data_IF_785798098931
#
_entry.id   IF_785798098931
#
_cell.length_a   1.000
_cell.length_b   1.000
_cell.length_c   1.000
_cell.angle_alpha   90.00
_cell.angle_beta   90.00
_cell.angle_gamma   90.00
#
_symmetry.space_group_name_H-M   'P 1'
#
loop_
_entity.id
_entity.type
_entity.pdbx_description
1 polymer ?
#
# COMPACT_ATOMS: atom_id res chain seq x y z
N UNK A 1 6.54 14.27 -4.79
CA UNK A 1 5.40 13.54 -5.31
C UNK A 1 4.02 14.15 -5.03
N UNK A 2 2.85 14.27 -6.38
CA UNK A 2 2.24 15.06 -6.59
C UNK A 2 1.66 15.39 -7.82
N UNK A 3 1.45 14.05 -8.44
CA UNK A 3 0.69 13.88 -9.88
C UNK A 3 -1.21 14.61 -9.92
N UNK A 4 -1.67 15.22 -10.53
CA UNK A 4 -3.29 15.09 -10.78
C UNK A 4 -3.45 13.72 -10.52
N UNK A 5 -5.01 13.50 -9.93
CA UNK A 5 -5.54 12.26 -9.86
C UNK A 5 -6.10 11.56 -10.71
N UNK A 6 -6.48 12.43 -11.88
CA UNK A 6 -6.76 12.37 -13.48
C UNK A 6 -5.23 11.48 -13.71
N UNK A 7 -4.40 12.20 -13.53
CA UNK A 7 -3.07 11.06 -14.37
C UNK A 7 -2.84 9.83 -13.38
N UNK A 8 -3.36 9.48 -12.20
CA UNK A 8 -3.49 7.95 -11.69
C UNK A 8 -4.50 7.49 -11.95
N UNK A 9 -6.01 7.85 -12.36
CA UNK A 9 -7.42 7.53 -13.37
C UNK A 9 -6.81 6.93 -14.59
N UNK A 10 -6.08 7.51 -15.32
CA UNK A 10 -5.47 7.48 -16.56
C UNK A 10 -4.49 6.60 -16.22
N UNK A 11 -3.49 6.09 -15.62
CA UNK A 11 -2.53 4.92 -15.07
C UNK A 11 -3.56 3.75 -15.18
N UNK A 12 -4.19 3.73 -14.58
CA UNK A 12 -5.30 2.71 -13.79
C UNK A 12 -6.08 1.73 -15.13
N UNK A 13 -6.79 3.04 -16.12
CA UNK A 13 -7.13 2.68 -17.23
C UNK A 13 -6.27 1.95 -18.31
N UNK A 14 -5.26 2.72 -18.25
CA UNK A 14 -3.99 2.04 -19.20
C UNK A 14 -3.36 0.33 -18.70
N UNK A 15 -3.19 0.54 -17.08
CA UNK A 15 -3.02 -1.23 -17.21
C UNK A 15 -3.94 -1.86 -17.48
N UNK A 16 -5.24 -1.46 -17.02
CA UNK A 16 -6.58 -2.97 -17.42
C UNK A 16 -6.64 -3.05 -18.82
N UNK A 17 -6.38 -1.86 -19.79
CA UNK A 17 -6.10 -2.27 -20.99
C UNK A 17 -4.50 -2.67 -21.76
N UNK A 18 -3.94 -3.15 -21.02
CA UNK A 18 -2.37 -3.27 -21.52
C UNK A 18 -1.96 -4.92 -21.23
N UNK A 19 -2.16 -4.89 -19.79
CA UNK A 19 -2.36 -6.13 -19.36
C UNK A 19 -3.89 -6.95 -19.28
N UNK A 20 -3.16 -8.57 -19.47
CA UNK A 20 -4.11 -9.82 -19.66
C UNK A 20 -5.22 -9.84 -18.14
N UNK A 21 -4.03 -9.61 -17.19
CA UNK A 21 -4.72 -9.47 -15.68
C UNK A 21 -4.23 -8.53 -14.64
N UNK A 22 -4.82 -7.34 -14.60
CA UNK A 22 -3.95 -6.74 -13.28
C UNK A 22 -3.80 -7.52 -11.81
N UNK A 23 -4.61 -8.38 -11.60
CA UNK A 23 -4.46 -8.81 -10.34
C UNK A 23 -3.45 -9.56 -9.76
N UNK A 24 -2.72 -10.20 -11.46
CA UNK A 24 -1.24 -10.80 -10.31
C UNK A 24 -0.15 -9.83 -10.75
N UNK A 25 -0.39 -8.72 -11.15
CA UNK A 25 0.56 -7.42 -10.50
C UNK A 25 0.99 -7.24 -9.11
N UNK A 26 2.29 -6.68 -8.83
CA UNK A 26 2.35 -6.62 -7.43
C UNK A 26 2.52 -4.71 -7.77
N UNK A 27 1.97 -4.34 -6.97
CA UNK A 27 2.23 -3.34 -6.57
C UNK A 27 3.09 -2.71 -5.04
N UNK A 28 3.28 -1.57 -5.27
CA UNK A 28 4.54 -1.18 -4.16
C UNK A 28 4.53 0.79 -4.43
N UNK A 29 4.53 1.59 -3.34
CA UNK A 29 4.73 2.59 -2.46
C UNK A 29 6.36 2.78 -2.59
N UNK A 30 7.09 1.64 -1.88
CA UNK A 30 8.39 2.66 -1.73
C UNK A 30 9.05 1.23 -2.33
N UNK A 31 10.43 1.17 -2.16
CA UNK A 31 11.54 0.22 -2.48
C UNK A 31 12.71 0.50 -2.06
N UNK A 32 13.59 -0.28 -2.36
CA UNK A 32 15.33 -0.06 -2.24
C UNK A 32 15.37 0.80 -2.93
N UNK A 33 14.83 1.38 -4.68
CA UNK A 33 15.58 1.71 -5.50
C UNK A 33 15.35 3.47 -5.68
N UNK A 34 14.64 3.48 -5.01
CA UNK A 34 13.64 4.88 -5.04
C UNK A 34 13.56 6.14 -3.43
N UNK A 35 13.32 6.65 -3.08
CA UNK A 35 13.55 7.52 -1.92
C UNK A 35 11.69 6.69 -1.33
N UNK A 36 11.76 6.80 0.05
CA UNK A 36 10.61 6.62 0.82
C UNK A 36 9.42 7.93 0.32
N UNK A 37 8.30 6.89 0.48
CA UNK A 37 7.53 8.32 -0.31
C UNK A 37 7.03 9.38 1.06
N UNK A 38 7.52 8.91 2.58
CA UNK A 38 7.76 9.43 3.74
C UNK A 38 8.79 10.72 3.39
N UNK A 39 9.94 10.25 2.87
CA UNK A 39 11.14 11.55 2.28
C UNK A 39 10.09 12.47 1.18
N UNK A 40 9.36 12.45 1.12
CA UNK A 40 8.59 13.15 -0.27
C UNK A 40 7.10 13.56 0.41
N UNK A 41 6.70 13.44 1.50
CA UNK A 41 5.57 14.23 2.00
C UNK A 41 5.87 14.65 3.00
N UNK A 42 6.99 15.73 3.74
CA UNK A 42 7.05 15.68 4.85
C UNK A 42 6.70 15.57 5.95
N UNK A 43 6.12 16.04 7.31
CA UNK A 43 5.11 15.36 8.08
C UNK A 43 4.18 15.24 7.77
N UNK A 44 4.04 14.58 7.02
CA UNK A 44 2.12 14.27 6.72
C UNK A 44 2.08 12.57 6.70
N UNK A 45 1.46 12.27 7.32
CA UNK A 45 1.17 10.90 7.84
C UNK A 45 -0.08 10.81 7.36
N UNK A 46 -0.98 11.64 7.38
CA UNK A 46 -2.61 11.33 6.43
C UNK A 46 -2.26 10.75 5.19
N UNK A 47 -1.00 11.54 4.34
CA UNK A 47 -0.97 11.16 2.89
C UNK A 47 -0.26 9.81 3.08
N UNK A 48 0.59 9.15 3.93
CA UNK A 48 1.11 7.79 3.98
C UNK A 48 -0.24 6.83 4.43
N UNK A 49 -1.44 7.26 5.49
CA UNK A 49 -2.30 6.44 5.48
C UNK A 49 -3.27 6.45 3.87
N UNK A 50 -3.57 7.42 3.42
CA UNK A 50 -4.09 7.67 1.94
C UNK A 50 -3.07 6.52 1.00
N UNK A 51 -1.80 6.83 0.91
CA UNK A 51 -1.27 5.82 -0.09
C UNK A 51 -1.33 4.38 0.44
N UNK A 52 -0.96 4.01 1.23
CA UNK A 52 -1.29 2.88 1.56
C UNK A 52 -2.52 2.03 1.92
N UNK A 53 -3.47 2.97 1.80
CA UNK A 53 -5.15 2.52 1.28
C UNK A 53 -4.90 2.02 0.39
N UNK A 54 -4.85 2.95 -0.75
CA UNK A 54 -4.50 2.73 -2.03
C UNK A 54 -4.23 1.51 -2.64
N UNK A 55 -2.81 1.32 -1.96
CA UNK A 55 -2.11 0.29 -2.17
C UNK A 55 -2.49 -1.04 -1.99
N UNK A 56 -3.40 -1.37 -0.56
CA UNK A 56 -4.04 -1.94 0.28
C UNK A 56 -5.32 -2.62 -1.06
N UNK A 57 -5.93 -1.62 -1.53
CA UNK A 57 -7.18 -2.05 -2.06
C UNK A 57 -7.37 -1.35 -3.91
N UNK A 58 -6.61 -1.19 -4.39
CA UNK A 58 -6.36 -1.64 -5.61
C UNK A 58 -6.21 -2.53 -6.32
N UNK A 59 -6.18 -2.81 -7.78
CA UNK A 59 -6.26 -4.42 -8.27
C UNK A 59 -5.04 -4.98 -7.99
N UNK A 60 -4.16 -6.21 -7.60
CA UNK A 60 -3.23 -6.58 -7.65
C UNK A 60 -2.94 -7.05 -6.68
N UNK A 61 -1.46 -7.42 -6.20
CA UNK A 61 -0.85 -8.09 -4.93
C UNK A 61 -0.63 -6.72 -4.07
N UNK A 62 -0.74 -6.48 -3.20
CA UNK A 62 -0.05 -4.87 -2.15
C UNK A 62 1.13 -5.45 -1.80
N UNK A 63 2.16 -5.18 -1.97
CA UNK A 63 3.87 -5.12 -1.14
C UNK A 63 4.06 -3.53 -0.47
N UNK A 64 4.23 -3.95 0.70
CA UNK A 64 4.60 -3.35 1.21
C UNK A 64 6.13 -3.38 2.05
N UNK A 65 6.98 -2.39 1.85
CA UNK A 65 8.78 -2.47 1.82
C UNK A 65 8.69 -1.93 3.31
N UNK A 66 9.65 -3.10 4.23
CA UNK A 66 9.84 -2.57 5.69
C UNK A 66 10.22 -1.28 6.08
N UNK A 67 9.79 -0.62 7.10
CA UNK A 67 10.44 0.77 7.27
C UNK A 67 9.11 1.37 7.24
N UNK A 68 8.49 1.48 5.97
CA UNK A 68 6.76 1.92 6.19
C UNK A 68 6.21 1.91 6.89
N UNK A 69 6.11 0.79 7.54
CA UNK A 69 5.26 1.14 8.99
C UNK A 69 5.78 1.48 10.20
N UNK A 70 7.07 1.71 10.10
CA UNK A 70 8.27 2.72 11.02
C UNK A 70 8.22 4.30 10.60
N UNK A 71 7.83 4.27 9.66
CA UNK A 71 7.50 5.84 8.79
C UNK A 71 9.38 6.31 8.74
N UNK A 72 9.98 5.47 8.45
CA UNK A 72 11.20 6.04 7.62
C UNK A 72 11.41 6.66 6.75
N UNK A 73 12.08 7.74 6.70
CA UNK A 73 12.34 9.45 5.84
C UNK A 73 13.44 9.79 5.03
N UNK A 74 14.29 8.54 5.61
CA UNK A 74 15.74 8.41 4.73
C UNK A 74 15.91 8.84 2.45
N UNK A 75 15.87 9.54 2.37
CA UNK A 75 15.83 9.89 0.92
C UNK A 75 16.38 9.29 -0.16
N UNK A 76 17.76 8.97 -0.43
CA UNK A 76 18.94 7.96 -1.51
C UNK A 76 19.65 7.13 -0.84
N UNK A 77 19.40 6.34 -1.23
CA UNK A 77 20.96 5.05 -1.68
C UNK A 77 22.17 5.72 -1.08
N UNK A 78 22.95 5.68 -0.13
CA UNK A 78 22.43 4.52 0.94
C UNK A 78 21.92 4.16 2.23
N UNK A 79 20.88 5.68 2.12
CA UNK A 79 20.27 5.95 3.15
C UNK A 79 18.51 5.07 3.20
N UNK A 80 18.48 4.70 1.85
CA UNK A 80 17.01 4.06 2.20
C UNK A 80 16.93 2.68 2.41
N UNK A 81 18.40 2.43 3.11
CA UNK A 81 18.71 1.08 3.64
C UNK A 81 18.60 1.11 4.66
N UNK A 82 17.78 1.65 5.35
CA UNK A 82 17.64 1.82 7.14
C UNK A 82 17.79 0.39 7.97
N UNK A 83 18.63 0.56 8.60
CA UNK A 83 18.42 -1.22 9.50
C UNK A 83 17.29 -1.29 10.26
N UNK A 84 16.16 -2.29 10.04
CA UNK A 84 14.16 -1.97 10.70
C UNK A 84 14.54 -2.71 12.27
N UNK A 85 15.77 -3.04 12.61
CA UNK A 85 15.92 -3.40 14.20
C UNK A 85 16.55 -2.36 14.89
N UNK A 86 16.80 -0.94 14.09
CA UNK A 86 16.43 0.00 15.30
C UNK A 86 15.79 0.62 15.37
N UNK A 87 14.55 0.17 15.00
CA UNK A 87 13.00 0.96 15.35
C UNK A 87 12.73 0.06 16.54
N UNK A 88 13.62 -0.69 17.00
CA UNK A 88 13.11 -1.40 18.19
C UNK A 88 11.85 -2.41 17.80
N UNK A 89 11.32 -2.97 16.83
CA UNK A 89 10.26 -3.11 16.32
C UNK A 89 8.86 -2.90 16.43
N UNK A 90 8.86 -1.53 16.75
CA UNK A 90 7.82 -1.17 17.53
C UNK A 90 6.31 -1.09 16.60
N UNK A 91 5.59 -1.90 17.17
CA UNK A 91 4.39 -2.27 16.86
C UNK A 91 3.01 -1.54 17.28
N UNK A 92 3.90 -0.24 18.03
CA UNK A 92 2.50 1.02 18.21
C UNK A 92 2.44 2.18 17.51
N UNK A 93 3.54 2.16 16.57
CA UNK A 93 3.27 3.08 15.59
C UNK A 93 2.09 3.50 14.71
N UNK A 94 1.48 4.42 14.53
CA UNK A 94 0.46 5.10 13.58
C UNK A 94 0.21 3.95 12.58
N UNK A 95 1.47 3.70 11.72
CA UNK A 95 1.54 3.04 10.32
C UNK A 95 1.31 1.61 10.53
N UNK A 96 2.18 0.97 11.67
CA UNK A 96 2.22 -0.36 11.66
C UNK A 96 0.32 -0.54 12.42
N UNK A 97 -0.63 0.15 12.83
CA UNK A 97 -1.82 -0.98 14.16
C UNK A 97 -2.44 -0.09 12.47
N UNK A 98 -2.58 1.23 11.27
CA UNK A 98 -2.97 0.92 9.94
C UNK A 98 -3.30 -0.38 9.54
N UNK A 99 -1.98 0.17 9.07
CA UNK A 99 -1.81 -1.62 8.27
C UNK A 99 -2.80 -3.22 8.56
N UNK A 100 -2.27 -3.26 9.67
CA UNK A 100 -2.92 -4.38 10.54
C UNK A 100 -4.08 -4.11 10.48
N UNK A 101 -5.23 -3.07 10.61
CA UNK A 101 -6.35 -2.77 10.32
C UNK A 101 -6.68 -2.97 8.90
N UNK A 102 -6.04 -2.87 7.94
CA UNK A 102 -6.34 -2.53 6.22
C UNK A 102 -6.15 -3.64 6.03
N UNK A 103 -5.13 -4.56 6.33
CA UNK A 103 -4.92 -6.00 6.12
C UNK A 103 -6.19 -7.05 6.80
N UNK A 104 -6.51 -6.66 7.89
CA UNK A 104 -7.69 -7.51 8.55
C UNK A 104 -9.20 -7.26 7.96
N UNK A 105 -9.02 -5.72 7.36
CA UNK A 105 -10.37 -5.73 6.26
C UNK A 105 -10.26 -6.60 4.77
N UNK A 106 -9.18 -6.70 4.06
CA UNK A 106 -8.91 -6.79 2.81
C UNK A 106 -8.54 -8.37 2.96
N UNK A 107 -9.11 -9.05 3.95
CA UNK A 107 -8.59 -10.84 4.12
C UNK A 107 -9.79 -11.18 3.58
N UNK A 108 -10.36 -12.21 2.78
CA UNK A 108 -11.55 -12.79 2.34
C UNK A 108 -12.09 -13.20 3.37
N UNK A 109 -12.92 -12.47 3.88
CA UNK A 109 -14.08 -13.17 5.03
C UNK A 109 -15.01 -14.36 4.29
N UNK A 110 -14.18 -15.26 4.08
CA UNK A 110 -15.40 -16.74 3.21
C UNK A 110 -16.57 -17.33 3.50
N UNK A 111 -16.62 -16.76 4.49
CA UNK A 111 -18.67 -16.88 5.40
C UNK A 111 -19.46 -15.71 4.38
N UNK A 112 -19.12 -14.31 3.65
CA UNK A 112 -19.79 -13.37 3.08
C UNK A 112 -20.63 -13.56 1.73
N UNK A 113 -19.56 -14.14 0.83
CA UNK A 113 -19.85 -14.76 -0.27
C UNK A 113 -20.18 -15.58 -1.14
N UNK A 114 -20.62 -16.72 -0.18
CA UNK A 114 -21.10 -17.97 -0.43
C UNK A 114 -22.39 -18.29 -0.25
N UNK A 115 -23.15 -17.44 -0.19
CA UNK A 115 -24.98 -17.55 -0.32
C UNK A 115 -25.39 -17.61 -1.82
N UNK A 116 -25.82 -18.79 -2.69
CA UNK A 116 -26.68 -19.06 -3.87
C UNK A 116 -27.39 -17.58 -3.19
N UNK A 117 -28.24 -16.92 -4.02
CA UNK A 117 -29.53 -15.95 -4.47
C UNK A 117 -30.48 -17.17 -4.57
N UNK A 118 -30.12 -18.48 -5.07
CA UNK A 118 -31.27 -19.31 -5.67
C UNK A 118 -32.44 -20.28 -4.46
N UNK A 119 -32.52 -19.45 -3.25
CA UNK A 119 -33.87 -20.15 -2.26
C UNK A 119 -34.70 -19.13 -1.88
N UNK A 120 -34.71 -18.22 -2.72
CA UNK A 120 -36.22 -17.70 -2.24
C UNK A 120 -37.41 -17.18 -3.64
N UNK A 121 -37.54 -18.45 -3.74
CA UNK A 121 -39.06 -18.86 -4.73
C UNK A 121 -39.03 -20.11 -4.90
#
# INVERSE_FOLDING_TARGET
MGGSFDGLAAMISTEASSFSNVNVLTNFLNNHDQPRIASQSSDDEVRDKNAVTFLMFTSGIPMVYYGFEQRFTSAVDPNNLETLWTSGYNTDTTLYKYIAQLHEIKKPRMLLIRLPISRLM
#
